data_IF_442682416698
#
_entry.id   IF_442682416698
#
_cell.length_a   1.000
_cell.length_b   1.000
_cell.length_c   1.000
_cell.angle_alpha   90.00
_cell.angle_beta   90.00
_cell.angle_gamma   90.00
#
_symmetry.space_group_name_H-M   'P 1'
#
loop_
_entity.id
_entity.type
_entity.pdbx_description
1 polymer ?
#
# COMPACT_ATOMS: atom_id res chain seq x y z
N UNK A 1 60.28 -14.50 -5.66
CA UNK A 1 60.71 -16.02 -5.27
C UNK A 1 59.66 -16.98 -4.55
N UNK A 2 59.67 -18.27 -5.28
CA UNK A 2 58.55 -19.35 -4.70
C UNK A 2 56.96 -18.89 -4.85
N UNK A 3 56.59 -19.23 -6.28
CA UNK A 3 55.08 -19.74 -6.54
C UNK A 3 55.01 -21.16 -5.30
N UNK A 4 54.11 -21.17 -4.80
CA UNK A 4 53.56 -22.40 -4.67
C UNK A 4 51.81 -22.92 -5.03
N UNK A 5 52.19 -24.24 -5.57
CA UNK A 5 50.79 -24.29 -6.58
C UNK A 5 49.62 -25.40 -5.70
N UNK A 6 48.16 -25.04 -6.37
CA UNK A 6 47.34 -26.14 -5.74
C UNK A 6 46.95 -26.94 -6.25
N UNK A 7 46.69 -28.08 -5.61
CA UNK A 7 46.75 -29.99 -6.34
C UNK A 7 45.48 -29.48 -6.95
N UNK A 8 45.02 -30.16 -7.73
CA UNK A 8 44.15 -30.51 -9.27
C UNK A 8 43.57 -31.59 -8.29
N UNK A 9 41.93 -31.46 -7.62
CA UNK A 9 41.27 -33.00 -7.43
C UNK A 9 40.48 -33.42 -8.60
N UNK A 10 41.13 -34.15 -9.49
CA UNK A 10 40.20 -34.96 -10.39
C UNK A 10 39.38 -35.97 -9.90
N UNK A 11 37.86 -35.43 -10.27
CA UNK A 11 36.78 -35.93 -9.82
C UNK A 11 36.27 -36.46 -11.06
N UNK A 12 37.13 -37.42 -11.89
CA UNK A 12 36.41 -38.98 -12.86
C UNK A 12 36.61 -40.16 -12.14
N UNK A 13 36.10 -39.99 -10.68
CA UNK A 13 35.54 -41.38 -9.96
C UNK A 13 34.69 -41.85 -10.91
N UNK A 14 34.71 -42.99 -11.70
CA UNK A 14 33.81 -43.66 -12.26
C UNK A 14 32.42 -44.30 -11.38
N UNK A 15 31.66 -44.02 -12.75
CA UNK A 15 29.98 -44.67 -12.27
C UNK A 15 30.46 -46.32 -12.16
N UNK A 16 31.30 -46.74 -12.76
CA UNK A 16 32.07 -48.40 -12.73
C UNK A 16 31.68 -49.15 -11.93
N UNK A 17 31.87 -48.10 -10.61
CA UNK A 17 32.39 -49.05 -8.85
C UNK A 17 31.37 -48.95 -8.02
N UNK A 18 30.19 -48.54 -8.33
CA UNK A 18 28.67 -48.12 -8.02
C UNK A 18 27.94 -49.63 -8.78
N UNK A 19 28.23 -49.93 -9.64
CA UNK A 19 27.62 -51.30 -10.33
C UNK A 19 27.61 -52.56 -9.83
N UNK A 20 28.89 -52.75 -9.46
CA UNK A 20 29.25 -54.30 -8.72
C UNK A 20 28.96 -54.25 -7.05
N UNK A 21 27.84 -53.72 -6.25
CA UNK A 21 27.86 -54.25 -5.14
C UNK A 21 26.71 -54.56 -5.17
N UNK A 22 25.62 -54.86 -6.63
CA UNK A 22 24.35 -55.50 -6.33
C UNK A 22 24.39 -56.35 -7.41
N UNK A 23 25.24 -57.93 -6.50
CA UNK A 23 25.31 -58.91 -7.41
C UNK A 23 24.74 -60.15 -5.62
N UNK A 24 23.53 -60.52 -5.70
CA UNK A 24 23.46 -60.98 -4.31
C UNK A 24 22.19 -60.92 -3.93
N UNK A 25 20.59 -60.88 -5.16
CA UNK A 25 19.20 -61.17 -4.73
C UNK A 25 18.87 -62.19 -5.58
N UNK A 26 18.36 -62.94 -5.13
CA UNK A 26 17.56 -64.19 -5.90
C UNK A 26 16.52 -64.03 -6.80
N UNK A 27 16.26 -64.60 -8.49
CA UNK A 27 15.13 -64.20 -9.50
C UNK A 27 14.32 -63.57 -8.75
N UNK A 28 14.21 -62.49 -9.36
CA UNK A 28 12.76 -61.52 -9.31
C UNK A 28 12.43 -61.92 -10.36
N UNK A 29 11.10 -62.12 -10.79
CA UNK A 29 10.56 -62.35 -11.89
C UNK A 29 10.56 -61.32 -12.88
N UNK A 30 11.07 -61.75 -14.24
CA UNK A 30 10.91 -60.93 -15.67
C UNK A 30 9.76 -59.70 -15.45
N UNK A 31 8.64 -60.43 -14.87
CA UNK A 31 7.67 -59.12 -14.78
C UNK A 31 7.75 -57.78 -13.92
N UNK A 32 8.73 -58.21 -12.49
CA UNK A 32 8.54 -57.20 -11.62
C UNK A 32 9.67 -56.19 -12.11
N UNK A 33 10.82 -56.69 -12.81
CA UNK A 33 11.57 -55.86 -13.12
C UNK A 33 11.48 -55.37 -14.22
N UNK A 34 9.79 -55.33 -15.26
CA UNK A 34 9.74 -54.60 -15.90
C UNK A 34 9.09 -53.39 -15.75
N UNK A 35 8.34 -53.55 -14.35
CA UNK A 35 7.30 -52.91 -14.20
C UNK A 35 7.77 -52.08 -13.05
N UNK A 36 9.31 -52.60 -12.25
CA UNK A 36 9.82 -51.38 -11.53
C UNK A 36 11.03 -50.36 -12.87
N UNK A 37 11.30 -50.95 -13.76
CA UNK A 37 11.74 -50.05 -14.73
C UNK A 37 10.99 -49.11 -15.47
N UNK A 38 9.77 -49.15 -15.40
CA UNK A 38 8.20 -48.63 -16.05
C UNK A 38 8.84 -47.39 -14.76
N UNK A 39 8.32 -47.95 -13.61
CA UNK A 39 8.10 -46.51 -12.88
C UNK A 39 9.16 -46.38 -12.23
N UNK A 40 10.57 -46.48 -12.56
CA UNK A 40 11.42 -45.56 -12.13
C UNK A 40 11.79 -44.36 -13.60
N UNK A 41 11.32 -44.98 -14.72
CA UNK A 41 11.17 -44.06 -15.93
C UNK A 41 10.49 -43.27 -15.83
N UNK A 42 8.91 -43.31 -15.10
CA UNK A 42 7.77 -42.54 -15.13
C UNK A 42 8.05 -41.17 -14.23
N UNK A 43 8.72 -42.00 -12.94
CA UNK A 43 9.47 -41.02 -11.61
C UNK A 43 10.29 -40.06 -12.38
N UNK A 44 11.58 -40.25 -13.15
CA UNK A 44 12.71 -39.66 -13.83
C UNK A 44 11.96 -38.80 -15.10
N UNK A 45 11.07 -39.56 -15.30
CA UNK A 45 10.24 -38.16 -16.65
C UNK A 45 9.40 -37.13 -16.01
N UNK A 46 8.79 -37.42 -14.90
CA UNK A 46 7.30 -36.46 -13.73
C UNK A 46 8.64 -35.92 -13.18
N UNK A 47 9.34 -35.85 -12.57
CA UNK A 47 10.74 -35.49 -12.08
C UNK A 47 11.43 -34.26 -12.96
N UNK A 48 11.30 -34.88 -14.61
CA UNK A 48 12.20 -33.82 -15.39
C UNK A 48 10.96 -32.80 -16.08
N UNK A 49 9.70 -33.22 -15.61
CA UNK A 49 8.60 -32.39 -16.33
C UNK A 49 8.47 -31.17 -14.85
N UNK A 50 8.92 -31.59 -13.53
CA UNK A 50 8.82 -30.30 -12.49
C UNK A 50 9.96 -29.63 -12.60
N UNK A 51 10.64 -29.79 -12.80
CA UNK A 51 12.12 -29.29 -13.58
C UNK A 51 12.06 -28.01 -14.83
N UNK A 52 11.28 -28.57 -15.91
CA UNK A 52 10.73 -27.75 -16.99
C UNK A 52 9.87 -27.15 -16.64
N UNK A 53 8.74 -27.00 -15.79
CA UNK A 53 7.78 -25.94 -15.21
C UNK A 53 9.07 -24.27 -15.77
N UNK A 54 8.37 -23.52 -16.72
CA UNK A 54 8.97 -22.70 -15.99
C UNK A 54 8.90 -21.68 -14.87
N UNK A 55 9.91 -21.70 -13.72
CA UNK A 55 9.55 -20.77 -12.34
C UNK A 55 8.92 -19.42 -13.18
N UNK A 56 7.52 -18.84 -13.41
CA UNK A 56 7.41 -17.84 -13.83
C UNK A 56 8.02 -16.91 -12.94
N UNK A 57 9.62 -17.17 -13.28
CA UNK A 57 10.20 -15.08 -12.74
C UNK A 57 9.07 -14.22 -13.48
N UNK A 58 8.35 -14.18 -12.66
CA UNK A 58 7.97 -12.53 -12.59
C UNK A 58 8.72 -11.51 -13.03
N UNK A 59 9.19 -11.45 -13.96
CA UNK A 59 10.11 -10.46 -14.97
C UNK A 59 9.00 -8.93 -14.16
N UNK A 60 9.87 -8.14 -13.04
CA UNK A 60 9.22 -7.49 -11.99
C UNK A 60 9.12 -6.24 -13.27
N UNK A 61 8.53 -5.85 -13.77
CA UNK A 61 8.42 -4.72 -14.50
C UNK A 61 7.81 -3.29 -13.70
N UNK A 62 9.10 -2.42 -13.37
CA UNK A 62 8.81 -1.41 -12.70
C UNK A 62 7.53 -1.30 -11.46
N UNK A 63 7.55 -2.64 -10.97
CA UNK A 63 6.48 -2.49 -9.36
C UNK A 63 7.19 -3.83 -8.63
N UNK A 64 7.18 -3.60 -7.54
CA UNK A 64 7.64 -4.48 -6.25
C UNK A 64 6.35 -5.57 -6.41
N UNK A 65 7.54 -6.50 -6.52
CA UNK A 65 6.90 -8.42 -6.37
C UNK A 65 6.18 -8.40 -5.10
N UNK A 66 5.19 -8.99 -5.13
CA UNK A 66 4.19 -9.40 -4.38
C UNK A 66 4.75 -9.81 -2.76
N UNK A 67 6.07 -10.65 -2.67
CA UNK A 67 7.18 -10.91 -2.05
C UNK A 67 7.45 -9.44 -1.45
N UNK A 68 7.78 -8.98 -1.75
CA UNK A 68 8.36 -7.62 -1.74
C UNK A 68 7.49 -6.47 -0.86
N UNK A 69 6.22 -6.18 -1.19
CA UNK A 69 5.54 -5.45 -0.73
C UNK A 69 5.13 -6.28 0.78
N UNK A 70 4.88 -7.89 0.98
CA UNK A 70 4.69 -8.50 1.93
C UNK A 70 5.61 -8.13 2.84
N UNK A 71 6.91 -8.40 2.61
CA UNK A 71 8.44 -8.08 3.40
C UNK A 71 8.68 -6.64 3.90
N UNK A 72 8.18 -5.49 3.08
CA UNK A 72 7.82 -3.88 3.38
C UNK A 72 7.20 -3.72 4.35
N UNK A 73 6.14 -4.58 4.03
CA UNK A 73 4.72 -4.23 4.97
C UNK A 73 4.56 -5.53 6.13
N UNK A 74 5.16 -6.05 6.57
CA UNK A 74 5.29 -7.62 7.29
C UNK A 74 4.38 -7.60 8.76
N UNK A 75 4.21 -6.21 9.00
CA UNK A 75 3.94 -6.14 10.69
C UNK A 75 1.95 -5.40 10.38
N UNK A 76 1.74 -6.03 8.87
CA UNK A 76 0.25 -5.54 8.14
C UNK A 76 -0.33 -7.11 9.21
N UNK A 77 -1.75 -6.47 10.24
CA UNK A 77 -2.80 -7.22 10.59
C UNK A 77 -3.52 -8.11 10.00
N UNK A 78 -3.73 -7.69 8.80
CA UNK A 78 -5.23 -7.43 7.79
C UNK A 78 -4.42 -8.03 6.58
N UNK A 79 -5.51 -8.85 6.39
CA UNK A 79 -5.53 -9.58 4.68
C UNK A 79 -4.63 -8.93 3.70
N UNK A 80 -4.69 -9.43 2.54
CA UNK A 80 -3.84 -9.11 1.20
C UNK A 80 -4.53 -8.93 0.35
N UNK A 81 -4.39 -7.47 -0.31
CA UNK A 81 -4.82 -7.95 -2.41
C UNK A 81 -4.00 -8.83 -2.85
N UNK A 82 -4.65 -9.15 -4.09
CA UNK A 82 -4.19 -9.87 -4.95
C UNK A 82 -2.72 -9.73 -5.87
N UNK A 83 -2.36 -8.16 -5.31
CA UNK A 83 -1.15 -7.45 -5.68
C UNK A 83 0.01 -7.55 -4.71
N UNK A 84 -0.67 -8.13 -3.05
CA UNK A 84 0.23 -8.07 -2.15
C UNK A 84 -0.03 -6.80 -1.14
N UNK A 85 -0.59 -5.90 -1.40
CA UNK A 85 -0.96 -4.61 -0.48
C UNK A 85 -1.90 -5.55 1.10
N UNK A 86 -1.10 -4.14 1.73
CA UNK A 86 -2.60 -4.42 2.75
C UNK A 86 -3.69 -4.13 2.52
N UNK A 87 -4.63 -4.95 3.04
CA UNK A 87 -6.33 -4.99 2.68
C UNK A 87 -6.70 -4.09 4.21
N UNK A 88 -6.46 -2.91 4.30
CA UNK A 88 -7.25 -2.34 5.47
C UNK A 88 -8.72 -2.63 5.16
N UNK A 89 -9.59 -3.04 6.27
CA UNK A 89 -11.24 -4.00 5.74
C UNK A 89 -11.36 -2.70 5.76
N UNK A 90 -12.62 -2.18 5.16
CA UNK A 90 -13.82 -1.06 4.28
C UNK A 90 -14.48 -1.05 5.71
N UNK A 91 -14.85 -1.65 6.77
CA UNK A 91 -15.55 -0.82 8.18
C UNK A 91 -14.36 -0.07 8.56
N UNK A 92 -13.13 -0.40 8.65
CA UNK A 92 -11.94 0.74 9.42
C UNK A 92 -12.01 1.71 8.13
N UNK A 93 -11.85 1.78 7.26
CA UNK A 93 -11.72 2.66 6.26
C UNK A 93 -13.33 4.01 6.41
N UNK A 94 -14.11 3.45 6.24
CA UNK A 94 -15.21 4.06 6.65
C UNK A 94 -15.16 4.65 7.91
N UNK A 95 -14.90 4.06 8.96
CA UNK A 95 -14.36 4.39 10.14
C UNK A 95 -13.77 5.65 10.75
N UNK A 96 -12.55 5.96 9.81
CA UNK A 96 -11.59 6.61 9.21
C UNK A 96 -12.31 8.05 8.66
N UNK A 97 -13.23 8.17 8.15
CA UNK A 97 -13.51 9.41 7.76
C UNK A 97 -14.19 10.47 8.32
N UNK A 98 -14.28 10.09 9.74
CA UNK A 98 -14.79 11.18 11.36
C UNK A 98 -12.86 11.70 11.66
N UNK A 99 -12.00 11.52 10.90
CA UNK A 99 -10.69 11.47 11.60
C UNK A 99 -10.08 13.12 11.11
N UNK A 100 -9.52 13.59 11.91
CA UNK A 100 -8.87 14.75 11.58
C UNK A 100 -7.18 14.84 11.60
N UNK A 101 -6.43 15.43 10.65
CA UNK A 101 -4.95 15.67 10.83
C UNK A 101 -4.25 15.50 12.36
N UNK A 102 -5.19 16.22 13.07
CA UNK A 102 -4.47 16.11 14.21
C UNK A 102 -4.05 15.17 15.37
N UNK A 103 -5.64 14.43 15.06
CA UNK A 103 -5.60 12.98 15.76
C UNK A 103 -4.50 11.78 15.06
N UNK A 104 -4.62 11.72 13.86
CA UNK A 104 -3.54 11.14 12.85
C UNK A 104 -2.41 11.24 13.57
N UNK A 105 -1.77 12.63 13.52
CA UNK A 105 -0.22 12.90 13.96
C UNK A 105 -0.24 12.62 15.43
N UNK A 106 -1.34 12.59 16.31
CA UNK A 106 -0.88 12.67 17.38
C UNK A 106 -0.37 11.19 17.50
N UNK A 107 -0.95 10.15 16.74
CA UNK A 107 -0.91 8.65 17.45
C UNK A 107 0.40 8.43 16.71
N UNK A 108 0.90 9.03 14.87
CA UNK A 108 1.96 8.57 14.44
C UNK A 108 3.23 9.32 15.18
N UNK A 109 3.09 10.25 15.80
CA UNK A 109 4.61 11.06 16.21
C UNK A 109 4.85 9.70 17.51
N UNK A 110 3.67 9.43 18.82
CA UNK A 110 4.14 8.54 19.32
C UNK A 110 4.60 7.20 19.10
N UNK A 111 4.60 7.11 18.08
CA UNK A 111 5.16 5.77 17.69
C UNK A 111 6.72 6.06 16.96
N UNK A 112 6.82 7.17 16.60
CA UNK A 112 8.14 7.68 15.74
C UNK A 112 8.14 7.91 14.71
N UNK A 113 6.90 7.63 13.28
CA UNK A 113 6.74 7.76 12.45
C UNK A 113 6.12 9.69 12.06
N UNK A 114 7.54 10.28 12.00
CA UNK A 114 7.02 11.91 12.17
C UNK A 114 6.97 12.34 10.64
N UNK A 115 7.27 11.34 9.44
CA UNK A 115 7.50 12.01 8.03
C UNK A 115 6.46 11.27 7.12
N UNK A 116 5.05 11.52 7.51
CA UNK A 116 3.92 10.60 7.03
C UNK A 116 2.88 11.64 6.71
N UNK A 117 3.15 12.60 6.85
CA UNK A 117 1.98 13.85 6.44
C UNK A 117 2.81 14.75 4.95
N UNK A 118 1.60 15.20 4.20
CA UNK A 118 2.00 15.87 3.08
C UNK A 118 1.24 17.25 3.17
N UNK A 119 1.52 18.21 3.24
CA UNK A 119 0.88 19.58 2.95
C UNK A 119 1.07 20.17 1.61
N UNK A 120 0.98 21.71 1.74
CA UNK A 120 0.82 22.47 0.84
C UNK A 120 -0.02 22.18 -0.76
N UNK A 121 -1.03 21.58 -0.68
CA UNK A 121 -2.01 21.17 -1.78
C UNK A 121 -3.10 22.17 -2.05
N UNK A 122 -3.33 22.40 -3.09
CA UNK A 122 -5.25 22.63 -3.43
C UNK A 122 -5.87 21.63 -3.13
N UNK A 123 -6.94 21.50 -2.66
CA UNK A 123 -8.27 20.68 -2.27
C UNK A 123 -9.30 20.75 -2.88
N UNK A 124 -9.78 20.15 -3.95
CA UNK A 124 -10.54 20.07 -4.98
C UNK A 124 -11.84 20.26 -4.28
N UNK A 125 -12.09 19.63 -2.41
CA UNK A 125 -13.19 19.38 -1.99
C UNK A 125 -13.13 19.68 -0.34
N UNK A 126 -12.98 20.83 0.12
CA UNK A 126 -12.32 20.89 1.06
C UNK A 126 -13.19 20.75 2.34
N UNK A 127 -14.17 20.49 2.04
CA UNK A 127 -15.33 19.81 2.93
C UNK A 127 -15.18 18.57 2.96
N UNK A 128 -14.90 17.63 2.58
CA UNK A 128 -14.81 16.32 2.57
C UNK A 128 -13.47 16.02 2.58
N UNK A 129 -13.39 14.43 3.43
CA UNK A 129 -12.52 13.99 3.95
C UNK A 129 -12.05 13.07 3.27
N UNK A 130 -10.72 12.67 2.85
CA UNK A 130 -10.58 11.23 1.41
C UNK A 130 -10.03 10.50 2.56
N UNK A 131 -10.64 9.18 2.29
CA UNK A 131 -9.91 8.05 2.96
C UNK A 131 -10.07 6.44 2.15
N UNK A 132 -9.19 5.87 1.98
CA UNK A 132 -8.98 4.40 1.17
C UNK A 132 -7.52 4.14 1.73
N UNK A 133 -7.17 3.09 0.83
CA UNK A 133 -5.81 2.35 0.70
C UNK A 133 -5.06 2.82 -0.57
N UNK A 134 -3.76 3.21 -0.38
CA UNK A 134 -2.91 3.55 -1.10
C UNK A 134 -2.67 2.73 -2.23
N UNK A 135 -2.54 3.55 -3.56
CA UNK A 135 -1.99 2.59 -4.55
C UNK A 135 -0.84 3.74 -5.56
N UNK A 136 0.49 3.67 -5.27
CA UNK A 136 1.71 4.28 -5.80
C UNK A 136 1.76 4.10 -7.08
N UNK A 137 1.72 5.58 -7.99
CA UNK A 137 2.76 5.58 -9.22
C UNK A 137 3.70 6.79 -8.72
N UNK A 138 4.72 6.36 -9.48
CA UNK A 138 6.19 7.01 -10.06
C UNK A 138 6.30 7.64 -10.97
N UNK A 139 6.50 8.96 -11.74
CA UNK A 139 6.93 9.12 -12.86
C UNK A 139 8.64 10.01 -12.10
N UNK A 140 9.42 9.92 -13.65
CA UNK A 140 10.59 10.46 -13.55
C UNK A 140 10.57 10.96 -14.98
N UNK A 141 11.51 12.70 -14.83
CA UNK A 141 12.22 12.77 -15.98
C UNK A 141 12.58 12.20 -16.98
N UNK A 142 11.79 12.15 -18.44
CA UNK A 142 12.54 11.43 -19.46
C UNK A 142 14.10 11.12 -19.34
N UNK A 143 14.35 9.74 -19.56
CA UNK A 143 15.29 9.38 -19.84
C UNK A 143 15.28 7.93 -20.94
N UNK A 144 15.93 8.30 -22.24
CA UNK A 144 15.32 7.84 -23.38
C UNK A 144 15.65 6.05 -23.12
N UNK A 145 17.09 5.73 -23.29
CA UNK A 145 17.74 4.64 -22.57
C UNK A 145 16.91 3.78 -21.74
N UNK A 146 16.75 4.43 -20.67
CA UNK A 146 15.61 3.54 -19.68
C UNK A 146 14.27 3.75 -20.05
N UNK A 147 13.92 4.45 -20.68
CA UNK A 147 12.68 4.42 -21.54
C UNK A 147 12.00 3.03 -22.36
N UNK A 148 12.85 3.18 -23.81
CA UNK A 148 13.20 2.10 -24.31
C UNK A 148 13.43 0.73 -23.16
N UNK A 149 14.28 0.36 -22.75
CA UNK A 149 13.93 -0.70 -21.88
C UNK A 149 12.75 -0.99 -21.11
N UNK A 150 12.04 0.14 -20.37
CA UNK A 150 10.89 -0.39 -19.43
C UNK A 150 9.81 -0.23 -20.66
N UNK A 151 9.74 -0.11 -21.47
CA UNK A 151 8.61 0.15 -23.34
C UNK A 151 8.77 -1.05 -23.87
N UNK A 152 10.44 -1.95 -23.75
CA UNK A 152 10.37 -3.33 -24.60
C UNK A 152 9.71 -4.04 -23.14
N UNK A 153 9.98 -4.13 -21.94
CA UNK A 153 9.62 -5.17 -20.93
C UNK A 153 8.07 -4.95 -20.97
N UNK A 154 7.40 -3.93 -21.16
CA UNK A 154 6.24 -3.55 -20.89
C UNK A 154 5.69 -4.49 -21.63
N UNK A 155 5.95 -3.79 -23.37
CA UNK A 155 5.37 -5.31 -24.32
C UNK A 155 5.76 -6.20 -24.31
N UNK A 156 6.87 -7.39 -23.93
CA UNK A 156 6.73 -8.82 -23.19
C UNK A 156 6.10 -9.10 -22.79
N UNK A 157 5.35 -8.28 -21.34
CA UNK A 157 3.96 -8.64 -20.63
C UNK A 157 2.90 -8.01 -21.11
N UNK A 158 2.83 -7.66 -21.91
CA UNK A 158 1.18 -7.42 -22.98
C UNK A 158 0.95 -6.49 -22.77
N UNK A 159 1.24 -5.00 -22.23
CA UNK A 159 1.24 -3.81 -21.50
C UNK A 159 1.88 -3.27 -23.23
N UNK A 160 0.96 -2.64 -24.04
CA UNK A 160 1.44 -2.17 -25.51
C UNK A 160 2.12 -0.75 -25.26
N UNK A 161 1.94 -0.15 -24.14
CA UNK A 161 2.60 1.28 -24.08
C UNK A 161 2.29 1.39 -22.17
N UNK A 162 3.18 2.22 -21.64
CA UNK A 162 3.45 2.65 -20.39
C UNK A 162 3.18 4.28 -20.44
N UNK A 163 1.89 4.56 -19.64
CA UNK A 163 1.04 5.82 -19.31
C UNK A 163 0.78 5.82 -18.40
N UNK A 164 0.10 7.21 -17.81
CA UNK A 164 -0.71 7.21 -16.74
C UNK A 164 -1.97 6.07 -16.72
N UNK A 165 -2.64 6.01 -17.81
CA UNK A 165 -3.48 5.28 -17.72
C UNK A 165 -3.07 3.58 -17.79
N UNK A 166 -1.93 3.26 -17.91
CA UNK A 166 -1.55 2.00 -17.72
C UNK A 166 -1.87 1.64 -16.07
N UNK A 167 -1.52 2.83 -15.14
CA UNK A 167 -1.17 2.95 -13.60
C UNK A 167 -2.65 2.69 -13.46
N UNK A 168 -3.62 3.16 -13.78
CA UNK A 168 -4.98 4.10 -13.45
C UNK A 168 -5.66 2.71 -14.06
N UNK A 169 -5.69 1.94 -15.04
CA UNK A 169 -6.73 0.95 -15.07
C UNK A 169 -6.08 -0.56 -14.52
N UNK A 170 -5.27 -0.36 -13.01
CA UNK A 170 -4.97 -1.64 -12.10
C UNK A 170 -5.84 -1.29 -10.90
N UNK A 171 -6.18 0.15 -10.96
CA UNK A 171 -6.87 0.71 -9.42
C UNK A 171 -8.71 -0.27 -9.31
N UNK A 172 -8.55 -0.09 -7.95
CA UNK A 172 -9.49 -1.60 -7.63
C UNK A 172 -10.29 -0.32 -6.19
N UNK A 173 -11.62 -1.34 -6.11
CA UNK A 173 -12.71 -0.12 -4.99
C UNK A 173 -11.74 -0.09 -3.71
N UNK A 174 -11.82 1.27 -3.25
CA UNK A 174 -11.19 1.69 -1.84
C UNK A 174 -9.67 1.94 -2.11
N UNK A 175 -9.16 2.21 -3.36
CA UNK A 175 -7.71 2.77 -3.06
C UNK A 175 -8.04 4.47 -3.60
N UNK A 176 -7.07 4.77 -3.12
CA UNK A 176 -6.94 6.14 -3.35
C UNK A 176 -5.19 6.15 -4.31
N UNK A 177 -5.72 6.96 -4.80
CA UNK A 177 -4.11 7.00 -6.50
C UNK A 177 -3.45 8.13 -5.83
N UNK A 178 -2.07 7.76 -5.64
CA UNK A 178 -1.01 8.43 -4.94
C UNK A 178 -0.11 8.81 -6.08
N UNK A 179 0.11 9.60 -6.54
CA UNK A 179 1.17 10.47 -7.68
C UNK A 179 2.32 10.55 -7.23
N UNK A 180 3.60 10.66 -7.45
CA UNK A 180 4.54 11.14 -7.42
C UNK A 180 4.95 11.53 -9.05
N UNK A 181 4.69 12.83 -8.86
CA UNK A 181 5.57 13.18 -10.46
C UNK A 181 6.86 14.81 -10.03
N UNK A 182 7.39 14.50 -9.09
CA UNK A 182 8.08 15.38 -8.53
C UNK A 182 8.12 16.93 -8.63
N UNK A 183 6.74 17.19 -8.48
CA UNK A 183 6.56 18.24 -8.07
C UNK A 183 6.10 19.20 -9.24
N UNK A 184 5.85 18.04 -10.26
CA UNK A 184 6.32 18.83 -11.99
C UNK A 184 4.54 19.57 -12.39
N UNK A 185 4.73 21.06 -12.32
CA UNK A 185 3.27 21.47 -12.31
C UNK A 185 3.12 22.04 -14.37
N UNK A 186 4.05 22.14 -15.14
CA UNK A 186 3.84 22.63 -16.48
C UNK A 186 4.05 20.97 -17.35
N UNK A 187 3.02 20.36 -17.82
CA UNK A 187 2.98 19.09 -18.22
C UNK A 187 3.21 17.94 -17.60
N UNK A 188 2.65 18.47 -16.23
CA UNK A 188 2.85 17.21 -15.32
C UNK A 188 1.02 16.73 -15.10
N UNK A 189 0.56 17.10 -15.39
CA UNK A 189 -1.22 16.79 -15.46
C UNK A 189 -1.22 15.53 -15.64
N UNK A 190 -1.56 14.45 -14.17
CA UNK A 190 -1.95 13.26 -14.03
C UNK A 190 -3.65 13.16 -15.15
N UNK A 191 -4.70 13.98 -15.17
CA UNK A 191 -5.38 13.53 -14.92
C UNK A 191 -6.49 14.74 -15.84
N UNK A 192 -7.22 14.65 -16.67
CA UNK A 192 -8.62 15.69 -16.94
C UNK A 192 -9.78 14.92 -16.37
N UNK A 193 -11.19 15.72 -16.46
CA UNK A 193 -12.42 15.20 -16.28
C UNK A 193 -12.28 13.96 -16.49
N UNK A 194 -12.36 13.57 -17.27
CA UNK A 194 -12.41 12.10 -17.88
C UNK A 194 -11.85 10.91 -16.75
N UNK A 195 -10.47 11.32 -16.95
CA UNK A 195 -9.47 10.31 -16.75
C UNK A 195 -10.15 10.56 -15.07
N UNK A 196 -10.63 11.38 -14.27
CA UNK A 196 -11.04 11.50 -12.81
C UNK A 196 -12.07 11.01 -12.81
N UNK A 197 -12.76 10.88 -13.76
CA UNK A 197 -14.66 10.02 -13.67
C UNK A 197 -13.87 8.97 -13.41
N UNK A 198 -13.29 8.14 -14.84
CA UNK A 198 -13.05 6.93 -14.92
C UNK A 198 -12.68 6.13 -12.94
N UNK A 199 -11.66 7.46 -12.24
CA UNK A 199 -11.09 7.01 -11.03
C UNK A 199 -11.09 6.97 -10.05
N UNK A 200 -12.85 8.27 -10.15
CA UNK A 200 -13.89 7.70 -9.11
C UNK A 200 -14.86 6.41 -9.48
N UNK A 201 -14.77 6.15 -10.25
CA UNK A 201 -15.21 4.50 -10.60
C UNK A 201 -14.74 3.49 -9.60
N UNK A 202 -13.91 3.81 -10.73
CA UNK A 202 -12.89 2.43 -10.75
C UNK A 202 -12.67 2.06 -9.02
N UNK A 203 -12.16 3.33 -8.35
CA UNK A 203 -11.87 3.47 -6.52
C UNK A 203 -13.05 3.54 -5.83
N UNK A 204 -14.75 3.46 -6.33
CA UNK A 204 -15.56 3.88 -5.27
C UNK A 204 -15.48 5.12 -4.97
N UNK A 205 -14.79 6.18 -5.79
CA UNK A 205 -15.21 7.49 -4.56
C UNK A 205 -13.78 7.67 -3.08
N UNK A 206 -13.01 7.15 -3.93
CA UNK A 206 -11.45 6.98 -3.05
C UNK A 206 -11.12 8.00 -2.93
N UNK A 207 -9.96 8.32 -4.06
CA UNK A 207 -9.72 9.94 -4.14
C UNK A 207 -8.32 9.78 -5.11
N UNK A 208 -7.36 10.88 -5.07
CA UNK A 208 -6.20 11.59 -5.77
C UNK A 208 -5.69 12.18 -4.72
N UNK A 209 -4.26 12.41 -4.97
CA UNK A 209 -2.90 12.89 -4.21
C UNK A 209 -2.22 13.13 -5.28
N UNK A 210 -1.87 13.99 -5.85
CA UNK A 210 -0.90 14.09 -6.97
C UNK A 210 0.02 15.46 -6.57
N UNK A 211 1.63 14.34 -6.47
CA UNK A 211 2.80 15.58 -5.98
C UNK A 211 2.90 16.58 -7.58
N UNK A 212 1.78 17.11 -8.16
CA UNK A 212 1.99 17.59 -9.42
C UNK A 212 0.53 18.22 -10.03
N UNK A 213 0.38 18.30 -11.24
CA UNK A 213 -0.86 19.05 -11.42
C UNK A 213 -2.16 18.60 -12.35
N UNK A 214 -2.84 18.89 -12.06
CA UNK A 214 -4.56 18.00 -12.50
C UNK A 214 -4.89 19.38 -13.35
N UNK A 215 -6.07 18.99 -14.61
CA UNK A 215 -6.95 20.14 -15.25
C UNK A 215 -8.06 20.25 -15.69
N UNK A 216 -8.78 20.93 -15.99
CA UNK A 216 -10.52 20.53 -16.13
C UNK A 216 -10.96 20.83 -15.43
N UNK A 217 -10.88 21.65 -13.97
CA UNK A 217 -11.06 22.03 -12.72
C UNK A 217 -12.70 22.38 -12.79
N UNK A 218 -13.12 22.50 -13.17
CA UNK A 218 -14.81 22.89 -13.69
C UNK A 218 -15.19 22.03 -13.88
N UNK A 219 -14.85 20.94 -14.63
CA UNK A 219 -15.77 19.46 -15.06
C UNK A 219 -15.42 18.58 -14.21
N UNK A 220 -14.10 18.59 -13.23
CA UNK A 220 -13.60 17.96 -12.03
C UNK A 220 -14.73 18.12 -10.65
N UNK A 221 -14.47 19.46 -10.87
CA UNK A 221 -16.29 19.80 -10.06
C UNK A 221 -16.99 19.49 -9.37
N UNK A 222 -17.50 18.78 -10.90
CA UNK A 222 -18.93 18.18 -10.93
C UNK A 222 -19.01 16.44 -10.59
N UNK A 223 -17.54 15.98 -10.46
CA UNK A 223 -17.28 14.77 -10.27
C UNK A 223 -17.10 14.32 -8.28
N UNK A 224 -18.06 13.83 -7.73
CA UNK A 224 -17.88 13.37 -6.43
C UNK A 224 -16.84 13.04 -6.01
N UNK A 225 -15.55 13.20 -5.93
CA UNK A 225 -14.16 12.55 -5.06
C UNK A 225 -13.44 13.69 -5.08
N UNK A 226 -12.74 13.51 -3.66
CA UNK A 226 -11.83 14.49 -3.52
C UNK A 226 -10.45 14.22 -4.09
N UNK A 227 -9.72 15.24 -4.10
CA UNK A 227 -8.71 15.44 -4.96
C UNK A 227 -7.26 16.74 -4.02
N UNK A 228 -5.78 15.91 -4.05
CA UNK A 228 -5.18 17.08 -3.72
C UNK A 228 -4.12 17.53 -4.54
N UNK A 229 -3.65 18.42 -4.87
CA UNK A 229 -3.24 18.44 -6.26
C UNK A 229 -2.10 19.74 -5.99
N UNK A 230 -0.97 20.10 -6.70
CA UNK A 230 -0.13 21.41 -6.45
C UNK A 230 -0.37 21.99 -7.65
N UNK A 231 -0.98 22.40 -8.65
CA UNK A 231 -1.76 22.98 -9.71
C UNK A 231 -2.66 22.50 -10.47
N UNK A 232 -3.32 23.48 -11.13
CA UNK A 232 -3.46 23.10 -12.53
C UNK A 232 -2.86 23.63 -13.35
N UNK A 233 -3.08 22.57 -14.60
CA UNK A 233 -2.32 22.62 -16.04
C UNK A 233 -3.09 22.40 -16.95
N UNK A 234 -3.49 23.58 -18.43
CA UNK A 234 -3.83 22.86 -19.00
C UNK A 234 -2.86 21.93 -20.09
N UNK A 235 -1.85 21.67 -20.17
CA UNK A 235 -1.18 21.11 -21.22
C UNK A 235 -1.10 19.29 -20.48
N UNK A 236 -1.26 18.58 -21.36
CA UNK A 236 -1.23 16.82 -21.07
C UNK A 236 0.10 16.49 -20.26
N UNK A 237 0.22 15.47 -19.45
CA UNK A 237 1.35 14.81 -19.24
C UNK A 237 2.48 15.02 -20.10
N UNK A 238 3.76 15.01 -19.78
CA UNK A 238 4.90 15.00 -20.74
C UNK A 238 6.20 15.03 -20.31
N UNK A 239 6.89 14.48 -21.45
CA UNK A 239 8.64 14.63 -20.69
C UNK A 239 8.92 13.87 -19.20
N UNK A 240 8.16 12.95 -19.08
CA UNK A 240 8.05 11.54 -17.98
C UNK A 240 8.08 10.67 -18.65
N UNK A 241 8.62 9.83 -17.75
CA UNK A 241 8.56 7.94 -17.66
C UNK A 241 7.80 7.58 -16.73
N UNK A 242 6.66 6.90 -16.86
CA UNK A 242 6.23 5.54 -15.90
C UNK A 242 7.57 5.39 -15.19
N UNK A 243 8.07 5.15 -14.13
CA UNK A 243 9.09 4.55 -13.51
C UNK A 243 8.46 3.19 -12.27
N UNK A 244 7.37 3.48 -11.65
CA UNK A 244 7.10 2.75 -10.43
C UNK A 244 5.52 2.49 -10.56
N UNK A 245 5.25 1.30 -10.19
CA UNK A 245 3.06 0.94 -9.79
C UNK A 245 3.69 0.10 -8.27
N UNK A 246 2.93 0.78 -7.53
CA UNK A 246 2.92 -0.24 -5.95
C UNK A 246 4.53 -0.44 -5.39
N UNK A 247 4.82 0.80 -5.57
CA UNK A 247 6.45 0.73 -4.81
C UNK A 247 6.61 2.52 -4.33
N UNK A 248 7.43 1.97 -2.99
CA UNK A 248 7.51 3.36 -2.47
C UNK A 248 7.73 4.71 -3.00
N UNK A 249 6.58 5.77 -2.79
CA UNK A 249 7.09 7.00 -3.52
C UNK A 249 7.29 8.00 -2.26
N UNK A 250 7.55 9.15 -2.86
CA UNK A 250 7.88 10.62 -1.86
C UNK A 250 6.79 11.58 -2.56
N UNK A 251 5.46 11.89 -1.43
CA UNK A 251 4.57 12.89 -1.65
C UNK A 251 5.29 13.99 -0.57
N UNK A 252 5.49 15.01 -1.33
CA UNK A 252 6.13 16.53 -0.26
C UNK A 252 6.83 16.02 0.66
N UNK A 253 6.69 15.86 1.92
CA UNK A 253 7.91 15.36 3.20
C UNK A 253 7.69 14.17 3.18
N UNK A 254 6.64 13.41 3.18
CA UNK A 254 6.43 11.88 3.87
C UNK A 254 6.74 10.80 2.52
N UNK A 255 6.95 9.87 3.04
CA UNK A 255 7.40 8.57 2.73
C UNK A 255 6.24 7.52 2.88
N UNK A 256 5.55 7.21 1.64
CA UNK A 256 4.09 6.53 1.57
C UNK A 256 4.80 5.25 0.71
N UNK A 257 3.94 4.23 1.28
CA UNK A 257 3.80 3.02 0.77
C UNK A 257 2.84 2.54 0.16
N UNK A 258 2.72 1.53 -0.30
CA UNK A 258 1.12 0.85 -1.14
C UNK A 258 0.53 0.37 -0.31
N UNK A 259 -0.48 0.15 -0.07
CA UNK A 259 -1.59 -0.29 0.95
C UNK A 259 -1.49 0.68 2.75
N UNK A 260 -0.73 1.87 2.50
CA UNK A 260 -1.07 2.51 3.84
C UNK A 260 -2.78 2.99 3.67
N UNK A 261 -3.05 3.67 5.22
CA UNK A 261 -4.41 4.13 5.13
C UNK A 261 -4.15 5.55 4.75
N UNK A 262 -4.65 6.40 3.28
CA UNK A 262 -4.80 7.79 3.35
C UNK A 262 -5.71 8.41 4.08
N UNK A 263 -5.46 9.76 4.58
CA UNK A 263 -6.30 10.24 5.57
C UNK A 263 -6.23 11.36 5.30
N UNK A 264 -7.24 12.49 4.64
CA UNK A 264 -6.47 13.78 3.97
C UNK A 264 -7.98 14.83 4.80
N UNK A 265 -7.79 15.70 5.05
CA UNK A 265 -8.71 16.55 5.39
C UNK A 265 -8.27 18.21 4.85
N UNK A 266 -8.95 19.21 5.30
CA UNK A 266 -8.18 20.21 5.08
C UNK A 266 -7.16 21.33 5.00
N UNK A 267 -6.44 20.38 5.66
CA UNK A 267 -4.78 20.85 5.91
C UNK A 267 -4.00 19.75 5.32
N UNK A 268 -4.53 18.93 4.92
CA UNK A 268 -3.06 18.02 4.23
C UNK A 268 -3.77 16.75 4.01
N UNK A 269 -2.54 15.56 3.93
CA UNK A 269 -2.70 14.34 3.51
C UNK A 269 -2.01 13.56 4.68
N UNK A 270 -2.40 12.68 5.58
CA UNK A 270 -1.60 11.79 6.58
C UNK A 270 -1.91 10.18 5.39
N UNK A 271 -0.47 9.55 5.61
CA UNK A 271 -0.24 7.90 5.25
C UNK A 271 0.16 7.18 6.56
N UNK A 272 -0.95 6.20 7.28
CA UNK A 272 -0.38 6.06 8.04
C UNK A 272 -0.71 4.06 7.86
N UNK A 273 0.40 3.77 8.14
CA UNK A 273 1.18 2.45 8.55
C UNK A 273 -0.21 1.49 8.80
N UNK A 274 -0.13 0.28 7.98
CA UNK A 274 -1.19 -0.49 8.06
C UNK A 274 -1.64 -0.87 9.67
N UNK A 275 -0.16 -1.25 10.47
CA UNK A 275 -0.82 -1.98 11.86
C UNK A 275 -0.80 -0.84 13.37
N UNK A 276 -0.90 0.19 12.20
CA UNK A 276 -1.20 1.31 13.53
C UNK A 276 -2.67 1.97 13.22
N UNK A 277 -3.37 1.44 11.77
CA UNK A 277 -5.07 1.53 11.93
C UNK A 277 -5.88 1.35 13.09
N UNK A 278 -6.23 0.45 13.78
CA UNK A 278 -6.95 0.10 14.42
C UNK A 278 -6.89 1.31 15.69
N UNK A 279 -5.30 0.90 16.48
CA UNK A 279 -5.18 1.54 17.37
C UNK A 279 -5.82 3.49 16.70
N UNK A 280 -5.41 3.47 15.94
CA UNK A 280 -5.36 5.20 16.06
C UNK A 280 -6.79 5.37 16.22
N UNK A 281 -7.87 4.33 15.30
CA UNK A 281 -9.14 4.67 15.48
C UNK A 281 -9.77 4.29 16.80
N UNK A 282 -9.22 3.89 17.40
CA UNK A 282 -9.39 3.41 18.88
C UNK A 282 -8.99 4.66 19.54
N UNK A 283 -8.09 5.26 19.45
CA UNK A 283 -7.33 6.54 19.78
C UNK A 283 -8.62 7.79 19.59
N UNK A 284 -8.85 8.06 18.84
CA UNK A 284 -10.12 8.87 17.82
C UNK A 284 -11.25 8.83 18.51
N UNK A 285 -11.58 8.21 18.80
CA UNK A 285 -12.80 7.87 19.80
C UNK A 285 -12.54 8.33 21.16
N UNK A 286 -11.03 8.17 21.83
CA UNK A 286 -11.16 8.60 23.12
C UNK A 286 -10.76 10.17 22.78
N UNK A 287 -10.35 10.92 21.90
CA UNK A 287 -10.00 12.21 21.60
C UNK A 287 -11.60 12.85 21.33
N UNK A 288 -12.30 12.77 20.36
CA UNK A 288 -13.92 12.94 20.59
C UNK A 288 -14.64 13.03 21.37
N UNK A 289 -14.50 11.63 22.26
CA UNK A 289 -15.35 12.64 23.92
C UNK A 289 -14.75 12.54 24.70
N UNK A 290 -13.64 13.28 24.63
CA UNK A 290 -12.71 13.99 25.44
C UNK A 290 -13.15 16.09 25.37
N UNK A 291 -13.11 15.89 23.76
CA UNK A 291 -13.64 16.97 23.46
C UNK A 291 -14.90 17.45 23.43
N UNK A 292 -16.17 16.41 23.48
CA UNK A 292 -17.53 16.55 23.34
C UNK A 292 -17.57 16.99 25.55
N UNK A 293 -16.93 15.95 26.25
CA UNK A 293 -16.80 16.37 27.41
C UNK A 293 -16.23 17.81 27.95
N UNK A 294 -15.41 18.53 27.15
CA UNK A 294 -14.30 19.49 27.59
C UNK A 294 -15.74 21.00 27.08
N UNK A 295 -16.28 20.71 25.43
CA UNK A 295 -16.92 21.20 25.32
C UNK A 295 -18.28 21.59 25.62
N UNK A 296 -18.69 20.60 26.78
CA UNK A 296 -19.59 20.94 27.40
C UNK A 296 -19.15 20.91 28.69
N UNK A 297 -18.07 21.16 29.10
CA UNK A 297 -17.69 21.90 30.74
C UNK A 297 -17.66 23.25 30.30
N UNK A 298 -17.05 23.75 29.05
CA UNK A 298 -17.21 25.27 28.61
C UNK A 298 -18.47 25.70 29.11
N UNK A 299 -19.27 24.73 28.40
CA UNK A 299 -20.52 25.74 28.32
C UNK A 299 -21.28 25.70 29.60
N UNK A 300 -20.54 25.09 30.60
CA UNK A 300 -20.93 25.06 32.12
C UNK A 300 -20.31 26.71 32.21
N UNK A 301 -20.03 27.23 32.37
CA UNK A 301 -18.88 28.61 32.42
C UNK A 301 -18.29 28.76 33.56
N UNK A 302 -17.85 27.42 34.47
CA UNK A 302 -17.21 27.33 35.52
C UNK A 302 -15.72 27.24 35.84
N UNK A 303 -15.41 26.72 34.31
CA UNK A 303 -13.90 25.92 34.44
C UNK A 303 -13.29 27.05 33.50
N UNK A 304 -12.07 27.08 33.69
CA UNK A 304 -10.78 28.22 33.16
C UNK A 304 -10.37 26.51 31.91
N UNK A 305 -9.73 27.31 30.79
CA UNK A 305 -9.10 26.24 29.82
C UNK A 305 -7.73 25.20 30.41
N UNK A 306 -6.87 26.39 31.30
CA UNK A 306 -5.88 25.16 31.94
C UNK A 306 -6.50 24.23 33.27
N UNK A 307 -7.33 24.64 33.49
CA UNK A 307 -8.15 22.77 34.42
C UNK A 307 -8.64 22.00 33.50
N UNK A 308 -9.20 22.20 32.79
CA UNK A 308 -10.10 21.15 31.84
C UNK A 308 -9.66 20.51 30.07
N UNK A 309 -8.71 21.52 29.59
CA UNK A 309 -8.82 21.50 28.44
C UNK A 309 -7.46 20.37 27.73
N UNK A 310 -6.56 19.42 29.19
CA UNK A 310 -6.10 18.21 28.87
C UNK A 310 -6.36 17.77 29.81
N UNK A 311 -5.90 16.45 30.10
CA UNK A 311 -6.96 15.61 31.57
C UNK A 311 -6.94 16.26 32.81
N UNK A 312 -7.66 16.26 33.48
CA UNK A 312 -7.84 17.27 35.17
C UNK A 312 -7.23 16.93 35.54
N UNK A 313 -6.54 17.87 36.57
CA UNK A 313 -6.00 17.55 37.54
C UNK A 313 -6.57 17.92 38.72
N UNK A 314 -7.84 17.62 38.92
CA UNK A 314 -8.48 17.86 40.09
C UNK A 314 -9.08 16.30 39.96
N UNK A 315 -9.14 15.93 41.34
CA UNK A 315 -9.86 14.39 41.40
C UNK A 315 -11.50 14.35 40.99
N UNK A 316 -11.78 15.16 41.67
CA UNK A 316 -13.84 14.97 41.14
C UNK A 316 -13.86 15.08 40.31
N UNK A 317 -13.42 15.96 39.32
CA UNK A 317 -13.18 16.35 37.54
C UNK A 317 -12.59 14.95 37.11
N UNK A 318 -11.57 14.38 37.44
CA UNK A 318 -10.52 13.41 37.04
C UNK A 318 -11.94 12.44 36.64
N UNK A 319 -12.85 11.90 38.09
CA UNK A 319 -13.61 10.93 37.65
C UNK A 319 -14.55 11.26 37.36
N UNK A 320 -14.99 12.34 37.34
CA UNK A 320 -16.42 12.46 36.07
C UNK A 320 -16.04 12.35 34.24
N UNK A 321 -14.90 13.00 34.27
CA UNK A 321 -14.22 12.27 33.10
C UNK A 321 -14.23 11.20 32.50
N UNK A 322 -13.83 10.12 33.64
CA UNK A 322 -13.12 8.82 33.11
C UNK A 322 -14.78 7.91 33.24
N UNK A 323 -15.83 8.15 34.16
CA UNK A 323 -17.27 7.83 33.82
C UNK A 323 -17.83 8.35 32.90
N UNK A 324 -17.52 9.70 32.26
CA UNK A 324 -17.78 9.98 30.93
C UNK A 324 -17.55 9.20 29.91
N UNK A 325 -16.05 9.08 29.68
CA UNK A 325 -15.34 9.00 28.73
C UNK A 325 -15.77 7.16 29.10
N UNK A 326 -15.85 6.43 29.74
CA UNK A 326 -16.17 4.56 30.19
C UNK A 326 -17.20 4.62 29.09
N UNK A 327 -18.71 5.20 29.74
CA UNK A 327 -19.82 5.54 29.14
C UNK A 327 -20.66 5.57 27.58
N UNK A 328 -19.25 6.37 27.51
CA UNK A 328 -19.69 6.72 26.08
C UNK A 328 -18.88 5.97 24.96
N UNK A 329 -18.14 4.99 25.16
CA UNK A 329 -17.31 4.07 25.10
C UNK A 329 -18.32 2.59 24.81
N UNK A 330 -18.51 2.65 25.79
CA UNK A 330 -19.62 1.67 26.04
C UNK A 330 -20.76 1.58 24.48
N UNK A 331 -21.22 3.15 25.15
CA UNK A 331 -22.63 3.40 23.78
C UNK A 331 -21.87 3.33 22.21
N UNK A 332 -20.62 3.65 21.97
CA UNK A 332 -20.34 3.72 20.63
C UNK A 332 -20.12 2.39 20.22
N UNK A 333 -19.52 1.20 21.25
CA UNK A 333 -19.18 -0.08 20.83
C UNK A 333 -20.63 -0.36 20.62
N UNK A 334 -21.70 -0.47 21.04
CA UNK A 334 -23.22 -1.28 21.25
C UNK A 334 -23.73 -0.52 20.16
N UNK A 335 -23.38 0.62 19.39
CA UNK A 335 -24.18 1.34 17.94
C UNK A 335 -23.58 0.58 16.90
N UNK A 336 -22.09 0.11 16.87
CA UNK A 336 -21.56 -0.35 15.72
C UNK A 336 -21.55 -1.87 15.96
N UNK A 337 -22.05 -2.45 17.10
CA UNK A 337 -22.34 -3.85 17.04
C UNK A 337 -23.94 -4.51 16.14
N UNK A 338 -24.55 -3.02 16.64
CA UNK A 338 -26.08 -2.79 15.72
C UNK A 338 -25.65 -2.35 14.42
N UNK A 339 -25.06 -1.93 14.05
CA UNK A 339 -25.12 -1.85 12.35
C UNK A 339 -24.35 -3.04 11.77
N UNK A 340 -23.68 -4.34 12.46
CA UNK A 340 -22.89 -5.04 11.85
C UNK A 340 -23.93 -6.41 12.22
N UNK A 341 -25.45 -6.53 12.32
CA UNK A 341 -25.91 -7.11 12.73
C UNK A 341 -27.14 -7.08 11.38
#
# INVERSE_FOLDING_TARGET
>A
MRRVGAPQHDVTGSLATILSYIGGFPMINAVTSRLVRTFLIVILVASSIVLLLPASANAQLLTFSKQDLIDYTRDNPFDRLPDGRPKVPDELIERARGLSSEEVWAVLQAKGFNNQYADGFQVLYPGKTMVGRVFTVQFMPVRSDVEDVAEKKAKEHGIPRLTNQTAIDMLQPGDVLVVDIFGKKVNGTIVGDNLFYYVMKATHKGGLVVDGSIRDLDGLSEIDMPAYFLAADPTPIGNVMLTGINVPVRIRGATVMPGDLAVGDREGVYFVPPQFVQELLDRADEIHIHDEWTKRKFDEGKYKSSEIYSTPSDPKLLKEYQEYLKKRLEELHKQRDSQHQ
#
